data_IF_559684560907
#
_entry.id   IF_559684560907
#
_cell.length_a   1.000
_cell.length_b   1.000
_cell.length_c   1.000
_cell.angle_alpha   90.00
_cell.angle_beta   90.00
_cell.angle_gamma   90.00
#
_symmetry.space_group_name_H-M   'P 1'
#
loop_
_entity.id
_entity.type
_entity.pdbx_description
1 polymer ?
#
# COMPACT_ATOMS: atom_id res chain seq x y z
N UNK A 1 -29.61 -38.16 9.89
CA UNK A 1 -28.68 -38.37 9.15
C UNK A 1 -28.04 -37.21 9.41
N UNK A 2 -27.08 -36.75 9.96
CA UNK A 2 -26.00 -35.33 9.89
C UNK A 2 -24.78 -35.99 10.53
N UNK A 3 -24.18 -36.74 9.49
CA UNK A 3 -22.52 -36.93 9.95
C UNK A 3 -21.92 -36.71 9.22
N UNK A 4 -21.61 -35.10 9.08
CA UNK A 4 -20.58 -34.31 8.69
C UNK A 4 -19.24 -34.19 9.97
N UNK A 5 -18.87 -35.15 10.07
CA UNK A 5 -17.00 -35.37 10.73
C UNK A 5 -16.82 -34.08 11.04
N UNK A 6 -16.62 -33.50 12.18
CA UNK A 6 -15.71 -32.04 12.30
C UNK A 6 -14.02 -32.52 11.67
N UNK A 7 -13.42 -32.21 10.64
CA UNK A 7 -12.26 -32.20 10.22
C UNK A 7 -11.36 -31.25 11.07
N UNK A 8 -10.87 -32.11 11.85
CA UNK A 8 -9.61 -30.99 12.10
C UNK A 8 -8.37 -30.86 11.36
N UNK A 9 -8.72 -29.03 10.83
CA UNK A 9 -7.82 -28.51 9.84
C UNK A 9 -6.93 -28.94 9.84
N UNK A 10 -5.81 -28.85 11.43
CA UNK A 10 -4.76 -28.16 11.79
C UNK A 10 -3.70 -29.60 11.80
N UNK A 11 -4.83 -30.71 11.33
CA UNK A 11 -3.65 -31.94 11.45
C UNK A 11 -3.63 -32.84 10.36
N UNK A 12 -4.59 -31.41 9.09
CA UNK A 12 -4.58 -32.31 7.78
C UNK A 12 -2.94 -31.98 7.01
N UNK A 13 -2.53 -32.92 6.17
CA UNK A 13 -0.79 -32.85 5.85
C UNK A 13 -0.61 -32.10 4.94
N UNK A 14 -1.96 -30.93 4.35
CA UNK A 14 -1.51 -29.67 3.93
C UNK A 14 -1.73 -28.44 4.42
N UNK A 15 -2.19 -28.54 5.63
CA UNK A 15 -2.39 -27.23 6.69
C UNK A 15 -1.36 -26.10 6.39
N UNK A 16 0.08 -26.47 7.00
CA UNK A 16 0.82 -25.91 7.24
C UNK A 16 1.43 -25.34 5.99
N UNK A 17 1.15 -26.25 5.00
CA UNK A 17 1.63 -25.51 3.43
C UNK A 17 0.65 -24.23 2.91
N UNK A 18 -0.42 -24.32 3.37
CA UNK A 18 -1.70 -23.41 3.08
C UNK A 18 -1.04 -22.59 4.05
N UNK A 19 -1.12 -22.83 5.31
CA UNK A 19 -0.95 -21.13 5.81
C UNK A 19 0.69 -20.75 5.56
N UNK A 20 1.47 -21.34 5.54
CA UNK A 20 3.12 -20.41 4.79
C UNK A 20 2.77 -20.16 3.70
N UNK A 21 1.79 -20.58 2.76
CA UNK A 21 1.66 -19.91 1.45
C UNK A 21 0.74 -18.77 1.51
N UNK A 22 -0.23 -18.43 2.59
CA UNK A 22 -0.93 -17.45 3.02
C UNK A 22 -0.20 -16.53 4.16
N UNK A 23 0.71 -16.36 4.55
CA UNK A 23 2.04 -15.78 4.86
C UNK A 23 2.61 -15.11 3.87
N UNK A 24 3.19 -15.97 2.94
CA UNK A 24 3.91 -15.45 2.16
C UNK A 24 2.82 -14.58 1.04
N UNK A 25 2.28 -14.44 0.51
CA UNK A 25 0.99 -13.76 -0.08
C UNK A 25 0.84 -12.27 0.63
N UNK A 26 0.55 -12.39 1.81
CA UNK A 26 0.29 -11.66 2.68
C UNK A 26 1.26 -10.73 2.74
N UNK A 27 2.39 -11.51 3.44
CA UNK A 27 3.58 -10.44 3.27
C UNK A 27 4.05 -9.27 1.94
N UNK A 28 4.04 -10.58 0.90
CA UNK A 28 4.44 -9.74 -0.41
C UNK A 28 3.29 -8.51 -1.07
N UNK A 29 2.57 -8.69 -0.61
CA UNK A 29 0.92 -7.99 -1.31
C UNK A 29 1.01 -6.91 -0.15
N UNK A 30 1.49 -7.19 0.94
CA UNK A 30 1.58 -5.95 1.88
C UNK A 30 2.84 -4.98 1.97
N UNK A 31 3.99 -5.68 1.49
CA UNK A 31 5.16 -5.02 0.90
C UNK A 31 5.33 -4.15 -0.57
N UNK A 32 4.39 -4.45 -1.24
CA UNK A 32 4.11 -4.09 -2.61
C UNK A 32 3.35 -2.79 -2.57
N UNK A 33 1.78 -2.38 -2.08
CA UNK A 33 1.04 -1.46 -1.47
C UNK A 33 2.12 -0.72 -0.36
N UNK A 34 2.40 -0.79 0.12
CA UNK A 34 3.49 -0.42 1.21
C UNK A 34 4.65 0.74 0.55
N UNK A 35 5.35 -0.07 -0.23
CA UNK A 35 6.17 0.45 -1.60
C UNK A 35 5.43 1.48 -2.24
N UNK A 36 4.27 1.16 -2.54
CA UNK A 36 3.85 2.07 -3.72
C UNK A 36 3.57 3.43 -2.79
N UNK A 37 2.51 2.70 -1.92
CA UNK A 37 1.67 4.23 -1.23
C UNK A 37 3.54 4.88 -0.58
N UNK A 38 4.16 4.81 -0.17
CA UNK A 38 5.30 4.87 0.68
C UNK A 38 6.16 6.05 -0.83
N UNK A 39 6.21 5.43 -1.90
CA UNK A 39 6.72 6.21 -3.04
C UNK A 39 5.86 7.41 -3.53
N UNK A 40 4.13 7.32 -3.62
CA UNK A 40 3.48 8.46 -3.81
C UNK A 40 3.16 9.34 -2.68
N UNK A 41 3.59 9.24 -1.34
CA UNK A 41 3.61 10.16 -0.42
C UNK A 41 5.10 10.97 -0.52
N UNK A 42 5.96 9.95 -0.55
CA UNK A 42 7.49 10.76 -1.02
C UNK A 42 7.04 11.68 -1.72
N UNK A 43 6.79 11.27 -3.19
CA UNK A 43 7.19 12.53 -4.76
C UNK A 43 5.89 13.58 -3.89
N UNK A 44 5.11 13.27 -3.53
CA UNK A 44 4.34 14.50 -3.13
C UNK A 44 4.51 15.82 -2.01
N UNK A 45 5.59 15.03 -1.06
CA UNK A 45 6.72 15.61 0.06
C UNK A 45 7.29 16.03 -0.73
N UNK A 46 8.11 15.44 -1.96
CA UNK A 46 9.38 16.23 -2.46
C UNK A 46 8.94 17.53 -3.21
N UNK A 47 7.67 17.62 -4.44
CA UNK A 47 7.07 18.49 -4.93
C UNK A 47 6.77 19.45 -4.40
N UNK A 48 5.79 19.58 -2.85
CA UNK A 48 5.54 20.21 -2.19
C UNK A 48 6.74 21.15 -1.34
N UNK A 49 7.58 20.41 -1.30
CA UNK A 49 9.16 21.43 -0.67
C UNK A 49 9.95 22.38 -1.78
N UNK A 50 9.81 21.30 -3.04
CA UNK A 50 9.92 21.96 -4.22
C UNK A 50 9.60 23.54 -4.58
N UNK A 51 8.31 23.28 -4.44
CA UNK A 51 7.09 24.79 -5.12
C UNK A 51 7.37 25.72 -3.79
N UNK A 52 7.26 25.20 -1.81
CA UNK A 52 7.14 26.17 -0.68
C UNK A 52 8.49 26.89 -1.30
N UNK A 53 9.79 25.86 -1.80
CA UNK A 53 11.29 26.59 -1.81
C UNK A 53 11.02 28.02 -2.98
N UNK A 54 10.08 27.72 -4.18
CA UNK A 54 10.12 28.31 -5.03
C UNK A 54 9.39 29.49 -5.31
N UNK A 55 8.24 29.39 -5.01
CA UNK A 55 6.93 30.30 -4.94
C UNK A 55 6.34 30.80 -3.30
N UNK A 56 7.07 30.26 -2.05
CA UNK A 56 6.71 30.29 -1.16
C UNK A 56 5.54 29.68 -0.13
N UNK A 57 4.87 29.96 0.39
CA UNK A 57 4.00 29.36 1.40
C UNK A 57 2.62 28.65 0.15
N UNK A 58 2.46 27.91 -0.12
CA UNK A 58 1.20 26.97 -0.73
C UNK A 58 -0.32 27.38 -0.30
N UNK A 59 -1.19 27.75 -0.99
CA UNK A 59 -2.57 27.75 -0.47
C UNK A 59 -2.83 26.13 0.14
N UNK A 60 -3.70 25.64 1.01
CA UNK A 60 -4.17 24.56 1.75
C UNK A 60 -5.12 23.69 0.47
N UNK A 61 -5.16 24.64 -0.32
CA UNK A 61 -6.37 23.20 -1.49
C UNK A 61 -4.98 23.38 -2.53
N UNK A 62 -4.40 23.61 -2.57
CA UNK A 62 -3.09 22.91 -3.57
C UNK A 62 -2.73 22.20 -2.83
N UNK A 63 -1.84 22.25 -1.66
CA UNK A 63 -1.48 20.80 -0.70
C UNK A 63 -2.04 19.90 -0.84
N UNK A 64 -3.70 19.79 -0.40
CA UNK A 64 -4.49 18.61 -0.58
C UNK A 64 -4.43 17.82 -2.39
N UNK A 65 -4.59 19.25 -3.05
CA UNK A 65 -4.46 18.45 -4.42
C UNK A 65 -3.18 17.39 -4.54
N UNK A 66 -1.85 17.83 -4.27
CA UNK A 66 -0.68 17.37 -4.54
C UNK A 66 -0.43 16.05 -3.87
N UNK A 67 -0.90 16.34 -2.31
CA UNK A 67 -0.97 14.88 -1.38
C UNK A 67 -2.30 14.04 -1.84
N UNK A 68 -3.25 14.34 -2.39
CA UNK A 68 -4.31 13.55 -3.05
C UNK A 68 -4.08 12.75 -4.23
N UNK A 69 -2.88 13.75 -4.77
CA UNK A 69 -2.92 12.88 -6.47
C UNK A 69 -2.13 11.47 -7.03
N UNK A 70 -2.68 11.31 -8.29
CA UNK A 70 -1.89 9.49 -8.08
C UNK A 70 -0.35 9.98 -8.67
N UNK A 71 0.12 8.47 -8.54
CA UNK A 71 1.79 8.50 -8.28
C UNK A 71 2.21 8.90 -10.13
N UNK A 72 1.57 8.98 -10.90
CA UNK A 72 1.47 8.63 -12.48
C UNK A 72 1.45 10.47 -12.57
N UNK A 73 0.61 11.06 -12.01
CA UNK A 73 0.16 12.90 -11.86
C UNK A 73 1.19 13.18 -11.33
N UNK A 74 1.62 12.88 -10.03
CA UNK A 74 2.91 13.81 -9.54
C UNK A 74 4.20 13.54 -10.38
N UNK A 75 4.03 12.56 -11.18
CA UNK A 75 5.40 12.07 -12.30
C UNK A 75 5.38 13.05 -13.12
N UNK A 76 4.23 13.76 -13.22
CA UNK A 76 4.11 14.86 -14.48
C UNK A 76 4.27 16.07 -14.37
N UNK A 77 3.82 16.33 -12.88
CA UNK A 77 4.45 17.57 -12.47
C UNK A 77 5.52 18.09 -11.57
N UNK A 78 6.20 17.02 -11.48
CA UNK A 78 7.80 17.16 -10.71
C UNK A 78 8.72 17.18 -11.74
#
# INVERSE_FOLDING_TARGET
>A
DKMLTQVDLERMPFYEAIMERGVRQGMERGMERGMERGRGEGEAVLLLRQLNRKFGPLAPEMERKIRGASLETLALWG
#
